data_IF_203312372088
#
_entry.id   IF_203312372088
#
_cell.length_a   1.000
_cell.length_b   1.000
_cell.length_c   1.000
_cell.angle_alpha   90.00
_cell.angle_beta   90.00
_cell.angle_gamma   90.00
#
_symmetry.space_group_name_H-M   'P 1'
#
loop_
_entity.id
_entity.type
_entity.pdbx_description
1 polymer ?
#
# COMPACT_ATOMS: atom_id res chain seq x y z
N UNK A 1 27.65 -60.49 38.96
CA UNK A 1 28.52 -60.33 37.90
C UNK A 1 27.07 -60.58 37.06
N UNK A 2 26.21 -58.81 36.93
CA UNK A 2 26.06 -58.99 35.25
C UNK A 2 25.88 -56.91 35.13
N UNK A 3 26.38 -56.50 34.34
CA UNK A 3 25.93 -55.08 34.57
C UNK A 3 24.87 -54.88 33.92
N UNK A 4 24.22 -53.45 33.89
CA UNK A 4 23.19 -53.18 33.24
C UNK A 4 22.96 -51.71 33.38
N UNK A 5 23.80 -50.98 32.53
CA UNK A 5 24.34 -49.77 32.39
C UNK A 5 22.90 -48.53 32.34
N UNK A 6 23.60 -47.83 32.79
CA UNK A 6 23.03 -45.76 32.95
C UNK A 6 22.22 -45.90 31.69
N UNK A 7 20.91 -45.70 31.79
CA UNK A 7 20.37 -44.94 30.24
C UNK A 7 20.36 -43.30 30.33
N UNK A 8 21.33 -42.77 30.13
CA UNK A 8 21.78 -41.66 29.50
C UNK A 8 20.44 -41.13 28.81
N UNK A 9 19.60 -40.27 29.38
CA UNK A 9 18.26 -39.18 29.15
C UNK A 9 19.07 -38.70 28.25
N UNK A 10 18.74 -38.98 27.20
CA UNK A 10 19.06 -38.02 26.16
C UNK A 10 18.86 -36.20 26.03
N UNK A 11 19.51 -35.57 25.74
CA UNK A 11 19.30 -34.46 25.84
C UNK A 11 18.02 -33.69 25.18
N UNK A 12 17.22 -32.99 25.47
CA UNK A 12 15.67 -32.26 24.72
C UNK A 12 15.87 -32.02 23.71
N UNK A 13 16.87 -31.78 22.95
CA UNK A 13 17.33 -31.92 21.70
C UNK A 13 17.56 -32.67 20.38
N UNK A 14 18.18 -34.18 21.39
CA UNK A 14 18.48 -35.33 21.21
C UNK A 14 17.18 -36.30 20.89
N UNK A 15 16.04 -35.52 21.06
CA UNK A 15 14.68 -35.89 20.95
C UNK A 15 14.48 -35.91 18.95
N UNK A 16 13.60 -36.41 18.46
CA UNK A 16 13.43 -36.42 16.66
C UNK A 16 12.98 -34.98 16.61
N UNK A 17 13.51 -33.96 15.91
CA UNK A 17 12.64 -32.88 14.98
C UNK A 17 11.45 -33.25 14.81
N UNK A 18 10.31 -32.96 15.49
CA UNK A 18 8.96 -32.63 15.16
C UNK A 18 9.22 -31.77 14.04
N UNK A 19 8.78 -32.37 12.50
CA UNK A 19 8.95 -32.18 11.50
C UNK A 19 7.41 -31.24 11.64
N UNK A 20 7.72 -29.84 11.84
CA UNK A 20 6.81 -28.89 11.35
C UNK A 20 6.16 -28.74 9.95
N UNK A 21 6.68 -29.33 9.44
CA UNK A 21 6.39 -29.52 7.92
C UNK A 21 5.00 -30.42 7.41
N UNK A 22 4.85 -31.53 8.53
CA UNK A 22 3.75 -32.26 8.81
C UNK A 22 2.41 -31.86 8.91
N UNK A 23 2.71 -30.66 9.68
CA UNK A 23 1.09 -29.78 9.94
C UNK A 23 0.80 -28.83 8.75
N UNK A 24 1.78 -28.75 7.65
CA UNK A 24 1.30 -28.01 6.45
C UNK A 24 0.86 -29.02 5.28
N UNK A 25 -1.01 -28.57 5.07
CA UNK A 25 -1.68 -29.58 3.96
C UNK A 25 -1.56 -29.04 2.69
N UNK A 26 -1.47 -29.74 1.58
CA UNK A 26 -1.09 -29.88 0.25
C UNK A 26 -2.75 -30.03 -0.07
N UNK A 27 -2.88 -29.07 -1.21
CA UNK A 27 -4.37 -29.71 -1.88
C UNK A 27 -3.78 -30.58 -3.13
N UNK A 28 -5.30 -30.89 -3.54
CA UNK A 28 -5.13 -32.22 -5.06
C UNK A 28 -4.27 -32.13 -6.15
N UNK A 29 -3.43 -30.62 -5.85
CA UNK A 29 -2.35 -30.39 -7.00
C UNK A 29 -1.20 -30.00 -6.75
N UNK A 30 -0.73 -30.09 -5.06
CA UNK A 30 0.40 -30.05 -4.95
C UNK A 30 0.80 -29.13 -4.12
N UNK A 31 -0.14 -28.17 -4.38
CA UNK A 31 0.33 -26.51 -3.00
C UNK A 31 -0.52 -25.93 -2.16
N UNK A 32 0.46 -25.79 -1.33
CA UNK A 32 0.26 -25.49 0.35
C UNK A 32 -0.98 -24.67 0.21
N UNK A 33 -2.12 -25.02 0.67
CA UNK A 33 -3.82 -24.51 1.54
C UNK A 33 -3.19 -23.39 2.22
N UNK A 34 -2.70 -22.14 1.93
CA UNK A 34 -2.65 -21.08 2.20
C UNK A 34 -4.09 -20.21 2.58
N UNK A 35 -4.71 -21.04 3.67
CA UNK A 35 -5.72 -20.31 4.44
C UNK A 35 -5.56 -18.50 4.61
N UNK A 36 -4.40 -18.05 4.61
CA UNK A 36 -4.16 -16.79 4.73
C UNK A 36 -4.69 -15.50 4.12
N UNK A 37 -4.85 -15.74 2.58
CA UNK A 37 -5.42 -14.74 1.58
C UNK A 37 -6.46 -14.19 1.69
N UNK A 38 -7.58 -15.07 2.17
CA UNK A 38 -9.00 -14.93 2.57
C UNK A 38 -9.49 -13.97 3.36
N UNK A 39 -8.75 -14.49 4.56
CA UNK A 39 -9.13 -13.33 6.06
C UNK A 39 -8.36 -12.56 5.94
N UNK A 40 -7.12 -12.38 5.62
CA UNK A 40 -6.48 -10.86 5.17
C UNK A 40 -7.60 -9.89 4.02
N UNK A 41 -7.90 -10.31 3.27
CA UNK A 41 -9.00 -9.62 2.74
C UNK A 41 -10.40 -9.19 3.17
N UNK A 42 -10.72 -10.36 4.46
CA UNK A 42 -11.92 -10.22 4.88
C UNK A 42 -11.85 -9.05 6.03
N UNK A 43 -10.37 -8.81 6.48
CA UNK A 43 -10.08 -7.89 7.35
C UNK A 43 -9.38 -6.92 6.56
N UNK A 44 -9.15 -6.63 5.54
CA UNK A 44 -8.78 -5.17 4.97
C UNK A 44 -10.42 -4.35 4.57
N UNK A 45 -11.70 -5.49 4.11
CA UNK A 45 -12.63 -5.05 4.09
C UNK A 45 -13.26 -4.35 5.16
N UNK A 46 -13.22 -4.95 6.46
CA UNK A 46 -13.75 -4.71 7.70
C UNK A 46 -13.25 -3.41 8.19
N UNK A 47 -12.06 -3.14 8.10
CA UNK A 47 -10.96 -2.04 8.10
C UNK A 47 -11.62 -1.21 7.44
N UNK A 48 -11.82 -1.14 6.08
CA UNK A 48 -12.16 -0.21 4.51
C UNK A 48 -13.93 0.44 5.01
N UNK A 49 -14.47 -0.60 5.44
CA UNK A 49 -16.39 -0.70 5.84
C UNK A 49 -15.92 0.59 7.24
N UNK A 50 -15.07 0.32 8.37
CA UNK A 50 -15.02 1.52 9.92
C UNK A 50 -14.46 2.35 9.39
N UNK A 51 -13.60 2.70 7.89
CA UNK A 51 -12.95 3.91 7.37
C UNK A 51 -13.87 4.96 6.60
N UNK A 52 -14.98 3.92 6.20
CA UNK A 52 -16.54 4.62 5.46
C UNK A 52 -16.96 5.75 5.63
N UNK A 53 -17.41 6.62 4.95
CA UNK A 53 -18.08 7.96 5.29
C UNK A 53 -17.34 9.26 6.24
N UNK A 54 -15.81 8.61 6.53
CA UNK A 54 -14.86 9.69 7.07
C UNK A 54 -13.95 10.21 6.04
N UNK A 55 -13.97 11.67 6.20
CA UNK A 55 -13.15 12.93 5.09
C UNK A 55 -11.84 12.17 4.52
N UNK A 56 -11.77 12.36 3.14
CA UNK A 56 -10.80 11.97 2.66
C UNK A 56 -9.80 12.94 2.03
N UNK A 57 -8.71 12.79 1.67
CA UNK A 57 -7.82 13.61 1.22
C UNK A 57 -7.61 12.75 -0.44
N UNK A 58 -8.66 13.66 -1.62
CA UNK A 58 -8.78 13.02 -2.92
C UNK A 58 -7.17 13.92 -3.74
N UNK A 59 -7.16 15.12 -3.49
CA UNK A 59 -5.80 15.43 -4.10
C UNK A 59 -4.64 15.59 -2.83
N UNK A 60 -3.32 14.89 -3.50
CA UNK A 60 -2.55 14.70 -2.16
C UNK A 60 -1.10 15.06 -2.93
N UNK A 61 0.22 15.23 -2.56
CA UNK A 61 1.43 15.95 -2.72
C UNK A 61 1.87 15.14 -2.34
N UNK A 62 2.77 13.79 -2.49
CA UNK A 62 3.75 13.02 -1.92
C UNK A 62 4.88 13.20 -2.32
N UNK A 63 5.96 12.88 -1.39
CA UNK A 63 7.16 12.98 -1.60
C UNK A 63 8.00 10.95 -1.17
N UNK A 64 8.11 10.39 -2.42
CA UNK A 64 9.27 8.81 -1.82
C UNK A 64 10.46 9.20 -1.73
N UNK A 65 11.05 9.14 -0.49
CA UNK A 65 12.03 9.32 -0.19
C UNK A 65 12.46 7.71 0.16
N UNK A 66 13.55 7.41 -1.17
CA UNK A 66 14.05 5.81 -0.96
C UNK A 66 15.70 6.15 -0.36
N UNK A 67 15.97 5.32 0.46
CA UNK A 67 17.29 4.72 1.11
C UNK A 67 18.09 3.93 0.60
N UNK A 68 19.36 4.75 -0.04
CA UNK A 68 20.35 4.09 -0.87
C UNK A 68 21.89 4.19 -0.38
N UNK A 69 21.61 3.99 1.03
CA UNK A 69 22.83 3.91 1.80
C UNK A 69 23.40 1.96 1.72
N UNK A 70 24.55 2.04 2.60
CA UNK A 70 24.84 1.05 2.63
C UNK A 70 24.54 -0.52 3.13
N UNK A 71 23.45 0.19 4.01
CA UNK A 71 22.62 -0.94 5.14
C UNK A 71 21.47 -1.74 3.59
N UNK A 72 21.61 -1.34 2.64
CA UNK A 72 20.82 -1.68 1.38
C UNK A 72 21.06 -2.52 0.56
N UNK A 73 22.33 -2.26 0.66
CA UNK A 73 22.93 -3.57 -0.15
C UNK A 73 22.96 -4.96 0.24
N UNK A 74 22.20 -5.27 1.49
CA UNK A 74 22.20 -6.59 2.31
C UNK A 74 21.06 -7.33 1.64
N UNK A 75 21.72 -8.72 1.61
CA UNK A 75 20.94 -9.67 0.24
C UNK A 75 19.55 -9.62 1.25
N UNK A 76 19.03 -9.39 2.17
CA UNK A 76 17.79 -10.01 2.79
C UNK A 76 16.54 -9.13 1.86
N UNK A 77 15.30 -9.26 2.08
CA UNK A 77 14.44 -9.51 0.79
C UNK A 77 14.52 -9.78 -0.55
N UNK A 78 15.64 -10.45 -0.90
CA UNK A 78 16.05 -11.02 -2.20
C UNK A 78 14.80 -11.39 -3.10
N UNK A 79 14.19 -11.21 -4.31
CA UNK A 79 13.44 -11.63 -5.00
C UNK A 79 14.15 -11.61 -6.35
N UNK A 80 13.89 -13.17 -7.01
CA UNK A 80 14.25 -13.45 -8.63
C UNK A 80 15.70 -12.77 -9.29
N UNK A 81 15.71 -11.38 -9.77
CA UNK A 81 16.64 -10.77 -10.23
C UNK A 81 16.86 -10.07 -9.53
N UNK A 82 16.24 -9.43 -8.20
CA UNK A 82 16.65 -8.18 -7.40
C UNK A 82 17.30 -8.62 -6.06
N UNK A 83 18.54 -8.66 -5.94
CA UNK A 83 19.59 -9.32 -5.24
C UNK A 83 19.42 -8.77 -3.60
N UNK A 84 18.94 -8.00 -3.58
CA UNK A 84 19.28 -6.99 -2.19
C UNK A 84 17.72 -5.78 -1.23
N UNK A 85 17.61 -5.73 -0.55
CA UNK A 85 16.28 -4.90 -0.26
C UNK A 85 16.32 -3.93 -1.17
N UNK A 86 17.77 -2.86 -1.42
CA UNK A 86 17.57 -1.44 -2.43
C UNK A 86 16.36 -2.39 -3.54
N UNK A 87 17.07 -3.48 -4.14
CA UNK A 87 16.43 -3.90 -5.29
C UNK A 87 14.67 -4.49 -5.05
N UNK A 88 14.76 -4.79 -3.80
CA UNK A 88 13.18 -5.42 -3.57
C UNK A 88 12.72 -3.27 -3.28
N UNK A 89 12.92 -3.02 -2.78
CA UNK A 89 12.27 -1.48 -2.60
C UNK A 89 12.44 -1.12 -3.89
N UNK A 90 12.70 -0.58 -4.78
CA UNK A 90 13.16 -0.43 -6.55
C UNK A 90 11.66 -1.11 -6.76
N UNK A 91 11.68 -2.37 -6.83
CA UNK A 91 10.58 -3.37 -7.50
C UNK A 91 9.47 -2.93 -6.99
N UNK A 92 8.90 -2.69 -5.52
CA UNK A 92 8.09 -2.50 -4.80
C UNK A 92 7.51 -1.10 -5.33
N UNK A 93 8.12 -0.22 -5.61
CA UNK A 93 8.25 1.49 -6.08
C UNK A 93 7.57 1.38 -7.42
N UNK A 94 7.86 0.78 -8.19
CA UNK A 94 7.45 0.77 -9.35
C UNK A 94 6.65 -0.24 -9.37
N UNK A 95 6.05 -0.72 -8.69
CA UNK A 95 4.10 -1.35 -8.68
C UNK A 95 3.66 -0.31 -7.96
N UNK A 96 4.26 0.56 -7.07
CA UNK A 96 3.32 1.24 -6.12
C UNK A 96 2.93 2.92 -6.85
N UNK A 97 4.08 2.72 -8.22
CA UNK A 97 3.86 4.70 -8.42
C UNK A 97 2.47 4.77 -9.68
N UNK A 98 2.19 2.98 -10.22
CA UNK A 98 0.78 3.23 -11.37
C UNK A 98 0.13 2.67 -10.14
N UNK A 99 -0.13 2.37 -9.51
CA UNK A 99 -1.46 2.20 -8.10
C UNK A 99 -1.87 3.52 -7.21
N UNK A 100 -0.82 3.91 -7.46
CA UNK A 100 -0.90 5.10 -6.82
C UNK A 100 -1.80 6.55 -7.56
N UNK A 101 -1.44 6.69 -8.80
CA UNK A 101 -1.78 7.63 -10.07
C UNK A 101 -3.49 7.42 -10.23
N UNK A 102 -3.20 5.33 -9.92
CA UNK A 102 -5.03 4.60 -10.42
C UNK A 102 -6.00 5.11 -8.90
N UNK A 103 -5.54 5.25 -7.92
CA UNK A 103 -6.47 5.74 -6.85
C UNK A 103 -6.61 7.21 -6.58
N UNK A 104 -5.63 7.82 -7.17
CA UNK A 104 -5.05 9.51 -6.94
C UNK A 104 -5.03 9.92 -8.35
N UNK A 105 -5.64 9.96 -9.34
CA UNK A 105 -5.03 10.89 -10.37
C UNK A 105 -4.71 12.24 -10.54
N UNK A 106 -5.10 12.84 -9.59
CA UNK A 106 -4.89 14.05 -9.54
C UNK A 106 -3.83 15.04 -8.46
N UNK A 107 -2.90 13.24 -7.89
CA UNK A 107 -1.74 13.58 -6.99
C UNK A 107 -0.65 13.45 -7.46
N UNK A 108 0.48 14.36 -6.85
CA UNK A 108 1.67 14.71 -7.45
C UNK A 108 2.29 13.64 -6.60
N UNK A 109 3.24 13.21 -7.21
CA UNK A 109 4.51 12.27 -6.65
C UNK A 109 6.39 13.13 -6.55
N UNK A 110 6.81 13.01 -6.15
CA UNK A 110 8.50 13.01 -5.92
C UNK A 110 9.06 12.18 -5.74
N UNK A 111 10.36 12.18 -6.34
CA UNK A 111 11.04 11.07 -5.61
C UNK A 111 12.89 11.39 -5.30
N UNK A 112 12.77 11.17 -3.86
CA UNK A 112 14.11 11.74 -3.51
C UNK A 112 15.01 10.82 -3.22
N UNK A 113 16.29 10.21 -2.87
CA UNK A 113 16.92 9.31 -2.90
C UNK A 113 18.02 10.02 -1.03
N UNK A 114 18.22 8.92 -0.69
CA UNK A 114 19.09 9.58 0.73
C UNK A 114 20.16 8.55 0.32
N UNK A 115 21.48 9.25 0.41
CA UNK A 115 22.87 8.45 0.01
C UNK A 115 23.76 9.57 0.62
N UNK A 116 24.99 8.72 1.47
CA UNK A 116 25.94 9.75 1.65
C UNK A 116 25.78 11.06 2.69
N UNK A 117 24.98 10.84 3.37
CA UNK A 117 24.15 11.86 4.45
C UNK A 117 23.52 13.11 3.88
N UNK A 118 23.08 12.69 2.75
CA UNK A 118 22.63 13.60 1.55
C UNK A 118 21.26 13.14 1.23
N UNK A 119 20.40 14.56 0.67
CA UNK A 119 18.79 13.90 -0.01
C UNK A 119 18.98 14.62 -1.10
N UNK A 120 19.20 13.31 -2.06
CA UNK A 120 19.21 13.91 -3.91
C UNK A 120 18.06 14.30 -4.02
N UNK A 121 17.00 15.03 -4.71
CA UNK A 121 16.40 15.08 -5.39
C UNK A 121 16.06 14.77 -6.94
N UNK A 122 15.66 13.64 -7.22
CA UNK A 122 15.77 13.23 -8.72
C UNK A 122 14.91 13.31 -9.00
N UNK A 123 13.66 13.31 -8.87
CA UNK A 123 12.49 13.90 -9.84
C UNK A 123 11.83 14.60 -9.09
N UNK A 124 11.54 15.99 -9.25
CA UNK A 124 10.42 16.96 -8.88
C UNK A 124 9.07 16.72 -8.39
N UNK A 125 8.65 17.16 -7.67
CA UNK A 125 7.35 16.90 -7.16
C UNK A 125 6.42 17.50 -8.63
N UNK A 126 5.62 16.46 -9.44
CA UNK A 126 4.91 16.09 -10.42
C UNK A 126 3.81 14.84 -11.09
N UNK A 127 2.72 15.25 -12.10
CA UNK A 127 1.89 14.36 -12.18
C UNK A 127 2.35 13.12 -13.19
N UNK A 128 3.60 13.17 -13.43
CA UNK A 128 4.29 12.19 -14.66
C UNK A 128 4.79 10.86 -14.30
N UNK A 129 3.96 10.13 -14.43
CA UNK A 129 4.29 8.51 -14.26
C UNK A 129 5.44 7.87 -14.72
N UNK A 130 5.63 8.14 -16.32
CA UNK A 130 6.69 7.87 -17.28
C UNK A 130 7.96 8.28 -16.56
N UNK A 131 8.44 9.98 -15.83
CA UNK A 131 9.56 9.92 -15.39
C UNK A 131 9.58 9.30 -13.90
N UNK A 132 8.75 8.87 -13.21
CA UNK A 132 9.44 8.37 -11.77
C UNK A 132 9.81 7.18 -12.63
N UNK A 133 8.64 6.40 -13.09
CA UNK A 133 9.37 5.05 -13.56
C UNK A 133 10.65 5.33 -14.35
N UNK A 134 10.88 5.65 -14.92
CA UNK A 134 11.92 5.89 -16.21
C UNK A 134 13.41 6.07 -14.73
N UNK A 135 13.39 7.53 -14.13
CA UNK A 135 14.20 7.11 -13.03
C UNK A 135 14.60 6.11 -12.29
N UNK A 136 13.66 5.08 -11.68
CA UNK A 136 13.48 3.75 -11.28
C UNK A 136 14.18 3.14 -11.98
N UNK A 137 14.11 2.72 -13.00
CA UNK A 137 14.65 1.78 -14.11
C UNK A 137 15.54 2.58 -14.32
N UNK A 138 16.69 3.30 -13.88
CA UNK A 138 17.82 4.29 -14.17
C UNK A 138 18.76 3.98 -13.28
N UNK A 139 17.94 3.41 -11.85
CA UNK A 139 18.22 3.08 -10.93
C UNK A 139 18.53 1.33 -10.52
N UNK A 140 17.48 0.89 -11.25
CA UNK A 140 18.00 -0.71 -11.70
C UNK A 140 19.28 -0.77 -12.75
N UNK A 141 19.27 -0.05 -13.55
CA UNK A 141 20.51 -0.19 -14.96
C UNK A 141 21.92 0.30 -14.16
N UNK A 142 21.63 1.00 -13.23
CA UNK A 142 23.12 1.20 -12.99
C UNK A 142 23.47 0.49 -11.57
N UNK A 143 22.76 -0.92 -11.52
CA UNK A 143 22.90 -2.22 -10.66
C UNK A 143 23.12 -1.42 -9.32
N UNK A 144 21.98 -0.27 -8.79
CA UNK A 144 21.46 -0.53 -6.98
C UNK A 144 22.75 -0.10 -6.12
N UNK A 145 23.55 0.64 -7.27
CA UNK A 145 24.45 1.51 -6.40
C UNK A 145 24.42 2.20 -4.97
N UNK A 146 24.02 1.15 -3.43
CA UNK A 146 24.15 1.84 -2.51
C UNK A 146 25.25 2.00 -1.82
N UNK A 147 25.70 3.10 -0.83
CA UNK A 147 26.93 3.84 -0.54
C UNK A 147 26.70 4.65 0.61
N UNK A 148 27.53 4.85 1.21
CA UNK A 148 27.15 5.88 2.64
C UNK A 148 26.06 5.51 3.42
N UNK A 149 25.38 6.80 4.27
CA UNK A 149 24.67 6.58 5.03
C UNK A 149 23.58 7.14 5.06
N UNK A 150 22.54 6.69 5.51
CA UNK A 150 20.81 7.59 5.42
C UNK A 150 21.26 8.79 6.34
N UNK A 151 20.28 10.30 6.21
CA UNK A 151 20.19 11.17 6.61
C UNK A 151 18.40 11.69 6.52
N UNK A 152 18.32 11.43 7.82
CA UNK A 152 16.36 11.46 8.02
C UNK A 152 16.15 13.71 7.68
N UNK A 153 17.19 13.85 8.49
CA UNK A 153 16.74 15.54 8.57
C UNK A 153 16.86 16.24 6.75
N UNK A 154 17.93 15.94 6.38
CA UNK A 154 18.29 16.19 5.02
C UNK A 154 17.04 15.09 4.29
N UNK A 155 16.33 14.56 4.15
CA UNK A 155 15.71 13.67 3.61
C UNK A 155 14.23 14.56 4.04
N UNK A 156 14.12 15.12 4.83
CA UNK A 156 12.81 16.16 5.36
C UNK A 156 12.93 17.61 4.89
N UNK A 157 14.11 17.73 4.95
CA UNK A 157 14.38 19.15 4.28
C UNK A 157 14.03 19.15 3.10
N UNK A 158 14.67 18.66 2.13
CA UNK A 158 14.45 18.63 0.96
C UNK A 158 13.12 18.15 0.46
N UNK A 159 12.76 17.00 1.01
CA UNK A 159 11.03 16.53 0.78
C UNK A 159 10.25 17.94 0.75
N UNK A 160 10.24 18.71 2.38
CA UNK A 160 9.84 19.68 2.88
C UNK A 160 9.84 21.34 1.33
N UNK A 161 11.34 21.39 1.16
CA UNK A 161 11.16 22.28 0.02
C UNK A 161 10.19 22.26 -1.38
N UNK A 162 9.95 20.94 -1.57
CA UNK A 162 9.07 20.57 -2.52
C UNK A 162 7.53 20.95 -2.33
N UNK A 163 7.23 20.47 -1.06
CA UNK A 163 6.20 20.55 -0.93
C UNK A 163 5.23 21.61 -0.13
N UNK A 164 6.16 22.88 0.32
CA UNK A 164 5.99 24.47 0.51
C UNK A 164 5.61 25.13 -0.73
N UNK A 165 5.64 24.52 -1.89
CA UNK A 165 5.39 25.21 -3.20
C UNK A 165 3.73 24.95 -3.32
N UNK A 166 3.51 24.10 -2.69
CA UNK A 166 2.23 23.54 -3.57
C UNK A 166 1.08 24.78 -2.26
N UNK A 167 1.09 24.77 -0.76
CA UNK A 167 0.61 25.74 -0.45
C UNK A 167 0.39 24.92 1.20
N UNK A 168 -0.10 25.83 2.12
CA UNK A 168 -0.10 25.34 3.52
C UNK A 168 -1.80 24.47 3.78
N UNK A 169 -3.00 24.49 2.86
CA UNK A 169 -4.16 24.19 2.37
C UNK A 169 -4.22 22.68 2.04
N UNK A 170 -2.95 22.40 1.11
CA UNK A 170 -2.71 20.85 0.18
C UNK A 170 -2.47 19.65 1.66
N UNK A 171 -3.05 18.70 1.04
CA UNK A 171 -2.58 17.15 1.59
C UNK A 171 -0.85 17.63 1.27
N UNK A 172 0.13 17.85 2.23
CA UNK A 172 1.17 16.76 2.58
C UNK A 172 2.21 15.61 2.83
N UNK A 173 2.84 14.85 2.17
CA UNK A 173 2.79 13.63 2.38
C UNK A 173 4.27 13.07 2.27
N UNK A 174 5.00 12.74 2.87
CA UNK A 174 6.27 12.32 2.52
C UNK A 174 5.94 10.76 3.08
N UNK A 175 6.78 9.61 2.31
CA UNK A 175 6.64 8.11 2.57
C UNK A 175 8.08 7.52 2.21
N UNK A 176 8.93 7.44 3.48
CA UNK A 176 10.00 6.96 3.55
C UNK A 176 10.00 5.61 3.19
N UNK A 177 11.00 4.95 2.47
CA UNK A 177 11.52 3.48 2.48
C UNK A 177 12.92 3.18 2.82
N UNK A 178 12.69 2.77 4.12
CA UNK A 178 14.67 3.30 4.88
C UNK A 178 14.59 1.28 4.85
N UNK A 179 16.14 1.19 5.01
CA UNK A 179 16.63 0.21 5.48
C UNK A 179 17.54 0.42 6.39
N UNK A 180 18.42 1.24 6.66
CA UNK A 180 19.37 2.23 7.25
C UNK A 180 18.47 2.48 9.08
N UNK A 181 19.23 1.34 9.83
CA UNK A 181 18.58 1.47 11.40
C UNK A 181 19.26 2.84 11.94
N UNK A 182 19.92 3.04 11.75
CA UNK A 182 20.60 4.47 11.68
C UNK A 182 20.31 5.20 10.86
N UNK A 183 20.02 6.82 11.26
CA UNK A 183 19.80 8.03 10.54
C UNK A 183 21.25 9.11 10.90
N UNK A 184 22.35 9.54 10.08
CA UNK A 184 23.14 10.48 10.70
C UNK A 184 23.39 11.94 10.45
N UNK A 185 22.65 12.76 10.87
CA UNK A 185 22.43 13.97 10.75
C UNK A 185 23.38 15.00 11.63
N UNK A 186 23.08 16.29 10.81
CA UNK A 186 24.02 17.19 11.54
C UNK A 186 23.11 17.64 12.59
N UNK A 187 22.15 18.39 12.28
CA UNK A 187 21.05 18.70 13.44
C UNK A 187 20.43 17.58 14.55
N UNK A 188 19.64 18.15 15.28
CA UNK A 188 19.17 17.29 16.01
C UNK A 188 17.81 16.80 15.19
N UNK A 189 17.22 15.46 14.91
CA UNK A 189 16.05 14.81 14.32
C UNK A 189 15.23 15.11 15.26
N UNK A 190 14.79 15.30 16.54
CA UNK A 190 13.64 15.51 17.52
C UNK A 190 13.13 16.94 17.13
N UNK A 191 13.95 17.93 16.73
CA UNK A 191 13.43 19.66 16.38
C UNK A 191 12.70 19.31 14.79
N UNK A 192 13.62 18.64 14.38
CA UNK A 192 12.99 18.44 13.04
C UNK A 192 11.22 18.13 13.11
N UNK A 193 10.94 16.84 13.59
CA UNK A 193 9.83 16.16 14.23
C UNK A 193 9.02 17.37 14.27
N UNK A 194 8.76 17.70 15.19
CA UNK A 194 8.17 18.48 15.51
C UNK A 194 7.77 19.69 14.39
N UNK A 195 8.94 20.21 14.09
CA UNK A 195 8.52 21.67 12.51
C UNK A 195 7.76 20.81 12.20
N UNK A 196 8.15 19.67 11.14
CA UNK A 196 6.78 18.72 10.07
C UNK A 196 5.66 18.92 10.79
N UNK A 197 5.74 18.07 12.23
CA UNK A 197 4.31 18.08 12.70
C UNK A 197 3.21 19.63 12.70
N UNK A 198 4.09 20.40 13.22
CA UNK A 198 3.49 21.93 13.01
C UNK A 198 3.08 21.98 12.02
N UNK A 199 3.70 21.79 10.86
CA UNK A 199 3.41 22.53 9.74
C UNK A 199 2.90 21.34 8.83
N UNK A 200 1.96 20.37 9.33
CA UNK A 200 0.63 19.12 9.18
C UNK A 200 1.32 18.35 8.08
N UNK A 201 2.50 18.57 7.83
CA UNK A 201 3.25 17.60 6.80
C UNK A 201 3.28 15.66 7.36
N UNK A 202 2.23 14.93 6.38
CA UNK A 202 1.76 13.72 7.10
C UNK A 202 3.48 12.52 7.06
N UNK A 203 4.00 11.63 8.08
CA UNK A 203 5.39 11.13 7.64
C UNK A 203 5.14 9.72 7.69
N UNK A 204 5.28 8.85 6.65
CA UNK A 204 5.16 7.20 6.62
C UNK A 204 6.44 6.58 6.68
N UNK A 205 6.95 5.41 7.41
CA UNK A 205 7.93 5.12 6.74
C UNK A 205 7.33 3.00 7.01
N UNK A 206 8.05 2.95 6.04
CA UNK A 206 8.42 1.76 5.49
C UNK A 206 9.59 1.08 6.02
N UNK A 207 10.14 0.65 6.89
CA UNK A 207 11.66 0.30 7.49
C UNK A 207 10.93 -0.99 7.09
N UNK A 208 12.40 -1.14 6.58
CA UNK A 208 12.82 -2.90 5.47
C UNK A 208 13.80 -4.05 6.49
N UNK A 209 14.15 -3.27 7.65
CA UNK A 209 14.86 -4.34 8.45
C UNK A 209 14.68 -4.42 9.74
N UNK A 210 14.09 -2.87 10.62
CA UNK A 210 13.80 -3.65 12.19
C UNK A 210 13.01 -2.10 12.32
N UNK A 211 12.06 -2.40 13.77
CA UNK A 211 11.63 -0.78 14.35
C UNK A 211 13.50 -0.16 14.89
N UNK A 212 12.84 1.07 14.16
CA UNK A 212 13.57 2.10 14.32
C UNK A 212 12.68 3.51 15.14
N UNK A 213 13.15 3.61 16.55
CA UNK A 213 12.39 4.12 17.54
C UNK A 213 12.36 5.96 16.78
N UNK A 214 13.43 6.34 16.40
CA UNK A 214 13.18 7.79 15.69
C UNK A 214 12.33 8.14 14.72
N UNK A 215 12.14 6.98 13.65
CA UNK A 215 11.12 6.87 12.48
C UNK A 215 9.90 6.72 12.96
N UNK A 216 9.90 5.82 13.87
CA UNK A 216 8.17 5.57 14.56
C UNK A 216 7.84 7.19 15.25
N UNK A 217 8.76 7.61 16.60
CA UNK A 217 8.22 8.85 16.63
C UNK A 217 8.04 9.76 15.43
N UNK A 218 8.56 10.17 14.34
CA UNK A 218 8.19 10.34 13.45
C UNK A 218 6.62 10.38 12.88
N UNK A 219 6.85 8.83 12.48
CA UNK A 219 5.16 8.77 11.92
C UNK A 219 4.03 9.21 13.18
N UNK A 220 4.36 8.75 14.53
CA UNK A 220 3.31 9.10 15.44
C UNK A 220 2.65 10.56 15.32
N UNK A 221 4.42 11.68 15.12
CA UNK A 221 3.73 12.79 15.80
C UNK A 221 3.27 13.37 14.46
N UNK A 222 3.45 12.69 13.34
CA UNK A 222 2.98 13.14 12.30
C UNK A 222 2.10 12.56 11.82
N UNK A 223 0.76 11.98 12.53
CA UNK A 223 -0.32 11.08 12.02
C UNK A 223 0.04 9.99 11.12
N UNK A 224 0.96 9.77 10.84
CA UNK A 224 1.02 8.51 9.50
C UNK A 224 1.24 7.40 9.72
N UNK A 225 1.68 6.45 8.89
CA UNK A 225 2.03 5.01 8.96
C UNK A 225 3.58 4.24 9.41
N UNK A 226 3.38 3.79 10.40
CA UNK A 226 4.69 2.97 10.21
C UNK A 226 5.32 1.49 9.70
N UNK A 227 5.68 0.37 9.18
CA UNK A 227 5.69 -0.78 8.79
C UNK A 227 6.72 -1.18 8.75
N UNK A 228 6.76 -2.11 9.47
CA UNK A 228 8.15 -3.38 9.95
C UNK A 228 7.83 -4.36 8.48
N UNK A 229 7.88 -4.35 7.21
CA UNK A 229 7.63 -5.92 6.61
C UNK A 229 8.29 -6.64 7.07
N UNK A 230 8.19 -8.00 6.81
CA UNK A 230 8.40 -9.63 7.07
C UNK A 230 9.06 -9.79 5.76
N UNK A 231 8.37 -9.67 4.44
CA UNK A 231 8.28 -10.63 3.30
C UNK A 231 7.95 -9.50 2.18
N UNK A 232 8.64 -9.68 1.01
CA UNK A 232 8.53 -8.94 0.35
C UNK A 232 7.34 -8.37 -0.72
N UNK A 233 6.58 -9.46 -0.23
CA UNK A 233 4.83 -9.03 -0.60
C UNK A 233 4.69 -7.93 0.04
N UNK A 234 4.78 -8.60 1.27
CA UNK A 234 4.67 -7.17 2.25
C UNK A 234 5.02 -6.41 2.71
N UNK A 235 6.19 -5.74 1.49
CA UNK A 235 6.67 -4.35 1.23
C UNK A 235 5.54 -4.18 0.00
N UNK A 236 5.48 -4.62 -0.72
CA UNK A 236 4.37 -4.09 -1.75
C UNK A 236 3.03 -3.79 -1.31
N UNK A 237 2.34 -4.78 0.01
CA UNK A 237 1.08 -4.68 0.27
C UNK A 237 1.46 -3.38 1.45
N UNK A 238 2.42 -3.42 1.95
CA UNK A 238 2.40 -2.03 3.20
C UNK A 238 2.52 -0.64 2.26
N UNK A 239 3.30 -1.05 1.12
CA UNK A 239 2.88 0.48 0.10
C UNK A 239 1.74 0.81 -0.82
N UNK A 240 1.18 -0.39 -1.04
CA UNK A 240 -0.39 -0.27 -1.48
C UNK A 240 -1.41 0.24 -0.71
N UNK A 241 -1.03 -0.04 0.96
CA UNK A 241 -2.10 0.60 1.86
C UNK A 241 -1.65 2.04 2.15
N UNK A 242 -0.72 2.35 1.73
CA UNK A 242 -0.05 4.21 1.84
C UNK A 242 -0.55 5.06 0.71
N UNK A 243 -1.05 3.98 -0.63
CA UNK A 243 -1.51 4.62 -2.12
C UNK A 243 -3.12 4.91 -2.10
N UNK A 244 -3.93 4.31 -0.89
CA UNK A 244 -5.26 5.03 -0.66
C UNK A 244 -4.89 5.96 0.39
N UNK A 245 -5.89 7.30 -0.21
CA UNK A 245 -6.16 8.58 0.31
C UNK A 245 -6.01 8.32 1.78
N UNK A 246 -4.99 9.28 3.02
CA UNK A 246 -5.16 8.90 4.37
C UNK A 246 -6.25 9.35 4.99
N UNK A 247 -6.98 9.02 5.60
CA UNK A 247 -8.04 9.74 6.18
C UNK A 247 -7.84 10.80 7.42
N UNK A 248 -8.49 11.82 7.54
CA UNK A 248 -8.43 13.13 7.91
C UNK A 248 -8.92 12.96 9.68
N UNK A 249 -7.43 12.87 10.17
CA UNK A 249 -7.61 13.05 12.21
C UNK A 249 -8.22 14.16 12.66
N UNK A 250 -8.23 15.37 11.86
CA UNK A 250 -8.40 16.48 12.28
C UNK A 250 -9.22 17.42 11.56
N UNK A 251 -10.03 18.40 12.28
CA UNK A 251 -10.97 19.29 11.69
C UNK A 251 -10.65 20.44 11.04
N UNK A 252 -9.77 20.26 9.74
CA UNK A 252 -9.11 21.42 8.93
C UNK A 252 -10.52 21.58 7.96
N UNK A 253 -10.83 23.28 7.79
CA UNK A 253 -11.77 23.15 6.94
C UNK A 253 -11.56 22.82 5.61
N UNK A 254 -12.12 22.26 4.30
CA UNK A 254 -12.56 22.09 3.43
C UNK A 254 -12.45 23.38 2.48
N UNK A 255 -10.90 23.10 1.86
CA UNK A 255 -10.79 24.43 0.70
C UNK A 255 -11.52 24.34 -0.79
N UNK A 256 -12.57 24.79 -1.08
CA UNK A 256 -13.40 24.93 -2.32
C UNK A 256 -11.64 25.00 -3.25
N UNK A 257 -11.27 24.42 -4.24
CA UNK A 257 -10.34 24.54 -5.23
C UNK A 257 -10.83 24.39 -6.64
N UNK A 258 -10.55 25.45 -7.09
CA UNK A 258 -11.22 25.95 -8.96
C UNK A 258 -10.65 25.12 -9.70
N UNK A 259 -11.68 24.19 -10.34
CA UNK A 259 -10.66 23.53 -11.85
C UNK A 259 -11.37 23.85 -13.03
N UNK A 260 -10.47 23.64 -14.13
CA UNK A 260 -10.66 24.07 -15.14
C UNK A 260 -11.01 22.29 -15.71
N UNK A 261 -11.80 22.18 -16.86
CA UNK A 261 -12.31 21.14 -17.68
C UNK A 261 -12.23 21.47 -19.27
N UNK A 262 -10.75 21.06 -19.60
CA UNK A 262 -10.38 21.21 -20.78
C UNK A 262 -11.35 20.60 -22.24
N UNK A 263 -11.33 20.94 -22.79
CA UNK A 263 -11.72 20.39 -24.37
C UNK A 263 -10.89 20.15 -24.88
N UNK A 264 -11.12 18.50 -25.60
CA UNK A 264 -10.28 18.25 -26.27
C UNK A 264 -10.49 18.49 -28.08
N UNK A 265 -9.01 18.81 -28.30
CA UNK A 265 -9.47 19.07 -29.88
C UNK A 265 -8.78 17.65 -30.45
N UNK A 266 -9.18 17.99 -32.16
CA UNK A 266 -9.12 16.80 -33.41
C UNK A 266 -7.52 16.26 -32.54
N UNK A 267 -6.67 17.28 -32.87
CA UNK A 267 -4.78 17.35 -32.41
C UNK A 267 -4.77 16.49 -31.36
N UNK A 268 -5.60 15.80 -30.61
CA UNK A 268 -5.59 15.59 -29.16
C UNK A 268 -4.58 16.31 -28.00
N UNK A 269 -5.02 17.22 -28.29
CA UNK A 269 -4.49 18.33 -27.00
C UNK A 269 -5.64 18.95 -26.82
N UNK A 270 -5.18 19.68 -25.44
CA UNK A 270 -6.33 20.20 -24.77
C UNK A 270 -6.20 21.26 -24.11
N UNK A 271 -7.33 22.34 -24.56
CA UNK A 271 -7.65 23.60 -24.36
C UNK A 271 -7.80 24.34 -23.23
N UNK A 272 -6.97 24.80 -22.21
CA UNK A 272 -7.16 25.58 -21.25
C UNK A 272 -8.53 26.34 -21.13
N UNK A 273 -9.66 26.28 -20.04
CA UNK A 273 -10.76 26.91 -20.64
C UNK A 273 -10.60 28.90 -19.83
N UNK A 274 -9.51 28.92 -19.02
CA UNK A 274 -9.66 30.10 -18.43
C UNK A 274 -8.30 31.23 -19.45
N UNK A 275 -7.16 30.84 -19.91
CA UNK A 275 -6.46 31.11 -20.91
C UNK A 275 -5.92 30.70 -22.07
N UNK A 276 -7.07 29.78 -22.57
CA UNK A 276 -6.91 29.33 -23.79
C UNK A 276 -5.48 28.46 -24.40
N UNK A 277 -4.60 28.55 -23.27
CA UNK A 277 -3.44 27.54 -23.96
C UNK A 277 -3.39 26.62 -23.80
N UNK A 278 -3.08 25.57 -25.38
CA UNK A 278 -2.67 24.55 -25.33
C UNK A 278 -1.72 23.47 -24.51
N UNK A 279 -2.49 22.49 -23.88
CA UNK A 279 -1.74 21.48 -23.23
C UNK A 279 -1.56 20.29 -23.49
N UNK A 280 -0.52 19.79 -23.48
CA UNK A 280 -0.21 18.13 -24.12
C UNK A 280 -1.16 16.78 -23.78
N UNK A 281 -1.28 17.28 -22.33
CA UNK A 281 -2.02 16.04 -21.07
C UNK A 281 -2.40 16.73 -20.09
N UNK A 282 -3.14 15.74 -19.81
CA UNK A 282 -4.60 16.08 -18.30
C UNK A 282 -4.33 15.12 -17.31
N UNK A 283 -3.93 14.73 -16.07
CA UNK A 283 -4.44 16.25 -15.18
C UNK A 283 -3.19 16.57 -14.96
N UNK A 284 -2.76 18.41 -15.39
CA UNK A 284 -1.62 19.15 -14.96
C UNK A 284 -2.36 20.14 -14.44
N UNK A 285 -1.36 20.83 -13.97
CA UNK A 285 -1.71 22.71 -13.84
C UNK A 285 -1.20 23.16 -15.59
N UNK A 286 -1.86 24.17 -15.20
CA UNK A 286 -2.00 25.26 -16.50
C UNK A 286 -0.66 25.82 -16.68
N UNK A 287 0.19 26.08 -17.68
CA UNK A 287 1.61 26.68 -17.58
C UNK A 287 1.40 27.67 -17.16
N UNK A 288 0.66 28.92 -17.97
CA UNK A 288 0.02 29.93 -17.97
C UNK A 288 -0.40 30.83 -16.72
N UNK A 289 -1.70 30.78 -16.64
CA UNK A 289 -3.03 30.95 -15.61
C UNK A 289 -2.57 29.73 -13.98
N UNK A 290 -2.23 28.54 -14.23
CA UNK A 290 -1.59 27.70 -12.64
C UNK A 290 -3.01 27.15 -12.63
N UNK A 291 -4.20 26.87 -13.34
CA UNK A 291 -5.25 26.67 -13.21
C UNK A 291 -5.24 25.18 -13.40
N UNK A 292 -5.42 24.07 -12.24
CA UNK A 292 -5.71 22.76 -12.29
C UNK A 292 -6.76 22.40 -13.64
N UNK A 293 -5.98 21.27 -14.23
CA UNK A 293 -6.88 20.80 -15.38
C UNK A 293 -7.01 19.54 -15.51
N UNK A 294 -8.42 18.96 -15.37
CA UNK A 294 -8.85 17.82 -15.46
C UNK A 294 -10.13 17.11 -16.07
N UNK A 295 -10.27 16.50 -16.12
CA UNK A 295 -11.35 15.49 -16.49
C UNK A 295 -12.29 14.79 -15.80
N UNK A 296 -13.25 14.76 -16.23
CA UNK A 296 -14.68 14.12 -15.04
C UNK A 296 -14.61 12.47 -15.02
N UNK A 297 -13.64 11.81 -15.97
CA UNK A 297 -13.17 10.40 -15.78
C UNK A 297 -12.09 10.38 -14.92
N UNK A 298 -11.24 11.37 -14.87
CA UNK A 298 -10.07 11.51 -13.36
C UNK A 298 -10.64 11.80 -12.04
N UNK A 299 -11.57 12.48 -11.89
CA UNK A 299 -12.71 12.84 -10.58
C UNK A 299 -13.30 11.47 -10.36
N UNK A 300 -14.29 10.70 -11.76
CA UNK A 300 -14.70 9.50 -11.58
C UNK A 300 -13.70 8.36 -10.86
N UNK A 301 -12.64 8.54 -10.98
CA UNK A 301 -11.62 7.32 -10.94
C UNK A 301 -11.55 7.48 -9.21
N UNK A 302 -11.79 8.45 -8.54
CA UNK A 302 -11.06 8.76 -7.09
C UNK A 302 -12.97 8.19 -6.36
N UNK A 303 -13.93 8.26 -6.94
CA UNK A 303 -15.22 7.23 -6.28
C UNK A 303 -15.34 6.48 -5.22
N UNK A 304 -14.57 5.75 -5.76
CA UNK A 304 -14.33 4.28 -5.12
C UNK A 304 -14.00 4.47 -3.54
N UNK A 305 -13.39 5.80 -3.20
CA UNK A 305 -12.60 5.93 -1.85
C UNK A 305 -13.87 6.87 -1.48
N UNK A 306 -14.49 7.35 -2.11
CA UNK A 306 -15.79 7.79 -1.32
C UNK A 306 -16.68 7.27 -0.78
N UNK A 307 -17.49 6.45 -2.10
CA UNK A 307 -18.22 4.71 -1.51
C UNK A 307 -17.73 3.56 -1.75
N UNK A 308 -17.21 3.71 -0.44
CA UNK A 308 -15.95 1.76 -0.33
C UNK A 308 -17.14 1.02 -1.01
N UNK A 309 -16.58 -0.02 -1.29
CA UNK A 309 -17.78 -1.32 -1.72
C UNK A 309 -18.32 -2.13 -0.12
N UNK A 310 -19.68 -2.43 -0.67
CA UNK A 310 -20.56 -3.07 0.58
C UNK A 310 -19.79 -4.23 1.19
N UNK A 311 -19.61 -3.76 3.23
CA UNK A 311 -19.21 -5.45 3.51
C UNK A 311 -19.79 -6.32 3.22
N UNK A 312 -19.40 -7.40 3.51
CA UNK A 312 -19.48 -9.04 3.22
C UNK A 312 -19.36 -9.93 4.15
N UNK A 313 -19.81 -10.90 4.70
CA UNK A 313 -20.00 -11.40 5.98
C UNK A 313 -19.94 -13.42 4.70
N UNK A 314 -18.94 -13.61 5.13
CA UNK A 314 -18.47 -15.29 5.31
C UNK A 314 -20.32 -15.98 5.00
N UNK A 315 -20.10 -16.63 3.96
CA UNK A 315 -21.60 -17.71 4.28
C UNK A 315 -21.15 -19.11 4.82
N UNK A 316 -20.19 -19.57 5.19
CA UNK A 316 -19.75 -20.30 6.20
C UNK A 316 -19.15 -19.65 7.11
N UNK A 317 -19.00 -19.17 7.96
CA UNK A 317 -17.86 -18.77 9.25
C UNK A 317 -16.51 -19.95 9.72
N UNK A 318 -15.74 -19.07 10.09
CA UNK A 318 -14.80 -20.28 10.42
C UNK A 318 -15.01 -20.03 12.21
N UNK A 319 -15.07 -21.31 12.40
CA UNK A 319 -15.35 -21.66 14.23
C UNK A 319 -14.34 -21.47 14.50
N UNK A 320 -14.31 -21.07 15.45
CA UNK A 320 -12.99 -21.15 16.62
C UNK A 320 -13.15 -21.49 18.10
N UNK A 321 -13.93 -22.58 18.01
CA UNK A 321 -13.37 -24.13 19.20
C UNK A 321 -13.11 -25.14 18.87
N UNK A 322 -12.77 -25.90 19.90
CA UNK A 322 -12.43 -27.75 19.49
C UNK A 322 -12.94 -28.80 19.14
N UNK A 323 -14.31 -28.31 19.11
CA UNK A 323 -15.37 -29.04 18.18
C UNK A 323 -15.74 -28.32 17.10
N UNK A 324 -15.44 -28.84 15.60
CA UNK A 324 -16.27 -28.45 14.58
C UNK A 324 -17.72 -28.75 14.28
N UNK A 325 -18.82 -27.85 14.57
CA UNK A 325 -20.28 -28.47 14.04
C UNK A 325 -20.71 -28.76 13.03
N UNK A 326 -20.37 -30.05 12.18
CA UNK A 326 -20.35 -30.40 10.94
C UNK A 326 -21.81 -30.59 10.18
N UNK A 327 -22.94 -30.27 11.16
CA UNK A 327 -24.25 -30.25 10.96
C UNK A 327 -24.70 -29.09 10.58
N UNK A 328 -24.28 -27.88 11.13
CA UNK A 328 -24.28 -27.09 10.92
C UNK A 328 -23.82 -26.20 9.66
N UNK A 329 -22.55 -26.42 9.41
CA UNK A 329 -21.93 -26.37 8.58
C UNK A 329 -22.53 -26.51 7.16
N UNK A 330 -22.82 -28.01 7.03
CA UNK A 330 -24.03 -28.51 5.68
C UNK A 330 -25.21 -27.58 6.14
N UNK A 331 -25.86 -27.32 6.71
CA UNK A 331 -26.77 -26.64 6.62
C UNK A 331 -26.68 -25.02 6.27
N UNK A 332 -25.52 -24.93 6.17
CA UNK A 332 -24.92 -23.31 5.84
C UNK A 332 -24.37 -23.33 4.25
N UNK A 333 -23.55 -24.28 4.07
CA UNK A 333 -23.24 -25.21 2.53
C UNK A 333 -24.91 -25.03 1.65
N UNK A 334 -25.99 -26.22 2.07
CA UNK A 334 -27.47 -25.79 1.43
C UNK A 334 -27.66 -24.59 1.08
N UNK A 335 -27.78 -23.71 1.90
CA UNK A 335 -28.57 -22.15 1.40
C UNK A 335 -27.68 -21.34 1.00
N UNK A 336 -26.26 -21.79 0.61
CA UNK A 336 -25.26 -21.00 -0.47
C UNK A 336 -25.98 -20.97 -1.87
N UNK A 337 -26.37 -19.65 -2.38
CA UNK A 337 -26.57 -19.54 -3.67
C UNK A 337 -25.74 -19.36 -5.02
N UNK A 338 -26.07 -19.54 -5.67
CA UNK A 338 -24.84 -19.39 -7.23
C UNK A 338 -24.60 -17.94 -7.15
N UNK A 339 -23.00 -17.78 -7.46
CA UNK A 339 -22.38 -16.47 -7.66
C UNK A 339 -23.16 -14.98 -8.46
N UNK A 340 -23.78 -14.23 -8.26
CA UNK A 340 -24.21 -13.30 -8.56
C UNK A 340 -23.60 -12.66 -10.07
N UNK A 341 -21.85 -12.86 -9.82
CA UNK A 341 -20.92 -12.47 -10.63
C UNK A 341 -20.58 -13.40 -11.76
N UNK A 342 -20.75 -14.64 -11.35
CA UNK A 342 -20.49 -15.31 -12.63
C UNK A 342 -21.20 -16.83 -12.65
N UNK A 343 -22.59 -16.78 -11.67
CA UNK A 343 -23.42 -18.24 -11.74
C UNK A 343 -22.56 -19.28 -11.42
N UNK A 344 -21.73 -19.40 -10.77
CA UNK A 344 -20.58 -20.29 -10.54
C UNK A 344 -21.64 -20.69 -8.91
N UNK A 345 -22.15 -22.04 -8.50
CA UNK A 345 -22.54 -22.81 -7.72
C UNK A 345 -21.00 -23.71 -7.20
N UNK A 346 -20.89 -23.45 -5.41
CA UNK A 346 -20.06 -24.18 -4.84
C UNK A 346 -20.40 -25.86 -5.15
N UNK A 347 -19.39 -26.88 -4.78
CA UNK A 347 -19.75 -28.12 -5.41
C UNK A 347 -19.28 -29.27 -4.13
N UNK A 348 -18.33 -28.36 -3.26
CA UNK A 348 -17.51 -28.77 -2.04
C UNK A 348 -18.11 -27.81 -0.96
N UNK A 349 -18.13 -28.71 0.50
CA UNK A 349 -17.91 -27.54 1.66
C UNK A 349 -16.73 -26.60 1.58
N UNK A 350 -15.64 -27.12 1.00
CA UNK A 350 -14.51 -25.70 0.97
C UNK A 350 -14.34 -24.99 0.06
N UNK A 351 -15.01 -25.13 -1.13
CA UNK A 351 -15.44 -24.17 -1.97
C UNK A 351 -16.35 -22.86 -1.63
N UNK A 352 -17.23 -23.58 -0.65
CA UNK A 352 -18.66 -22.88 0.02
C UNK A 352 -17.70 -22.07 0.88
N UNK A 353 -16.59 -22.51 1.38
CA UNK A 353 -15.94 -21.71 2.29
C UNK A 353 -15.57 -20.07 1.58
N UNK A 354 -15.37 -20.32 0.93
CA UNK A 354 -14.33 -18.98 -0.14
C UNK A 354 -15.78 -18.12 -0.30
N UNK A 355 -16.92 -18.09 -0.47
CA UNK A 355 -18.25 -18.06 -0.77
C UNK A 355 -18.36 -16.76 0.21
N UNK A 356 -19.01 -15.19 -0.41
CA UNK A 356 -19.57 -13.97 0.79
C UNK A 356 -20.70 -13.96 0.47
N UNK A 357 -21.75 -13.60 1.14
CA UNK A 357 -22.80 -12.64 1.11
C UNK A 357 -22.78 -11.14 1.33
N UNK A 358 -23.43 -10.12 0.33
CA UNK A 358 -23.43 -9.04 0.08
C UNK A 358 -24.19 -8.37 1.54
N UNK A 359 -24.08 -7.91 2.25
CA UNK A 359 -24.70 -7.07 3.40
C UNK A 359 -25.67 -6.08 3.08
N UNK A 360 -25.90 -5.62 1.72
CA UNK A 360 -27.03 -4.89 1.21
C UNK A 360 -27.88 -5.63 0.77
N UNK A 361 -27.43 -6.40 -0.41
CA UNK A 361 -28.48 -7.18 -1.39
C UNK A 361 -28.24 -8.13 -1.24
N UNK A 362 -28.38 -9.10 -0.58
CA UNK A 362 -28.02 -10.54 0.16
C UNK A 362 -27.78 -11.74 -0.71
N UNK A 363 -26.57 -10.87 -1.61
CA UNK A 363 -26.74 -12.19 -2.93
C UNK A 363 -25.10 -12.31 -3.12
N UNK A 364 -24.99 -13.86 -2.92
CA UNK A 364 -23.79 -14.99 -2.95
C UNK A 364 -22.99 -14.33 -3.73
N UNK A 365 -21.35 -14.28 -3.39
CA UNK A 365 -20.07 -14.20 -4.38
C UNK A 365 -19.49 -15.07 -4.32
N UNK A 366 -18.87 -15.92 -5.57
CA UNK A 366 -17.63 -16.46 -5.26
C UNK A 366 -16.26 -15.41 -4.62
N UNK A 367 -15.37 -16.52 -4.16
CA UNK A 367 -14.19 -15.69 -3.65
C UNK A 367 -13.49 -15.06 -4.62
N UNK A 368 -13.18 -15.17 -5.91
CA UNK A 368 -13.00 -14.87 -7.25
C UNK A 368 -13.65 -13.44 -7.54
N UNK A 369 -15.04 -13.18 -7.70
CA UNK A 369 -15.95 -12.67 -8.14
C UNK A 369 -15.92 -11.15 -6.99
N UNK A 370 -15.64 -11.35 -6.23
CA UNK A 370 -15.55 -10.57 -4.83
C UNK A 370 -14.08 -10.29 -4.68
N UNK A 371 -13.27 -10.80 -5.02
CA UNK A 371 -11.66 -10.02 -5.29
C UNK A 371 -11.37 -9.12 -6.18
N UNK A 372 -12.23 -9.57 -7.47
CA UNK A 372 -12.30 -8.89 -9.16
C UNK A 372 -13.08 -7.67 -8.40
N UNK A 373 -13.90 -7.39 -7.44
CA UNK A 373 -14.72 -6.46 -7.26
C UNK A 373 -14.11 -5.63 -6.23
N UNK A 374 -13.18 -6.04 -5.69
CA UNK A 374 -12.30 -5.57 -4.48
C UNK A 374 -11.62 -4.55 -5.33
N UNK A 375 -10.68 -5.10 -6.27
CA UNK A 375 -9.71 -4.54 -6.92
C UNK A 375 -10.11 -3.86 -8.93
N UNK A 376 -11.68 -3.89 -9.03
CA UNK A 376 -11.64 -3.77 -10.34
C UNK A 376 -12.75 -2.90 -10.81
N UNK A 377 -13.65 -3.37 -9.96
CA UNK A 377 -15.19 -2.99 -9.91
C UNK A 377 -15.52 -1.88 -8.90
N UNK A 378 -14.97 -2.50 -7.79
CA UNK A 378 -15.17 -1.12 -6.40
C UNK A 378 -16.80 -1.10 -6.33
N UNK A 379 -17.67 -2.12 -6.72
CA UNK A 379 -19.07 -2.00 -6.48
C UNK A 379 -20.05 -3.10 -6.93
N UNK A 380 -20.51 -3.51 -5.82
CA UNK A 380 -21.40 -5.12 -5.77
C UNK A 380 -22.35 -4.91 -7.43
N UNK A 381 -22.14 -5.80 -8.05
CA UNK A 381 -23.11 -5.80 -9.46
C UNK A 381 -24.56 -6.27 -9.10
N UNK A 382 -25.10 -6.84 -7.68
CA UNK A 382 -26.25 -7.23 -6.87
C UNK A 382 -27.04 -6.14 -6.44
N UNK A 383 -26.08 -5.05 -6.31
CA UNK A 383 -26.58 -3.76 -5.17
C UNK A 383 -26.73 -2.40 -6.76
N UNK A 384 -26.84 -2.27 -7.88
CA UNK A 384 -26.95 -1.70 -8.98
C UNK A 384 -28.32 -2.36 -9.92
#
# INVERSE_FOLDING_TARGET
MDEGGDKHSGYRWEGGYERTWEALREDDTGALISGSSAAKRLFAKKRLAQEAGQRIHIVRHCVLALDLSRSMADPDLRIDRYPNRAGCAVRSLKEFVPKFFASCPLGQLALVILQNKRANIVVPLGGSEARLLKALNDIEVKGFKTGGQCSMVNGIAASKSMLNAVGEHSNREIIFVVGSLNTIDVTSPFATIETVANEGIRCSVVSLSAEVNIWKKLAERTDGKYFVPLDPIDVSDKLEELSRPPVESSSRQGVLVKMGFPQKEADARYICPQCRTRVKAIPTLCDVCKLSLVSAAHLARCYHHLFPPSSVTPSIPEQSGEEIDLELERSQFEKIRPCVGCNYAPISVEEGRQFVVCDKCLNSLCGECDGFIDEHLHSCPGCI
#
